data_IF_094151900763
#
_entry.id   IF_094151900763
#
_cell.length_a   1.000
_cell.length_b   1.000
_cell.length_c   1.000
_cell.angle_alpha   90.00
_cell.angle_beta   90.00
_cell.angle_gamma   90.00
#
_symmetry.space_group_name_H-M   'P 1'
#
loop_
_entity.id
_entity.type
_entity.pdbx_description
1 polymer ?
#
# COMPACT_ATOMS: atom_id res chain seq x y z
N UNK A 1 3.47 11.40 23.95
CA UNK A 1 2.01 12.73 23.24
C UNK A 1 1.60 11.27 23.28
N UNK A 2 -0.33 11.59 23.44
CA UNK A 2 -1.09 10.36 22.96
C UNK A 2 -1.13 10.31 21.63
N UNK A 3 -1.27 9.20 20.74
CA UNK A 3 -1.25 8.52 19.98
C UNK A 3 -2.30 9.20 19.35
N UNK A 4 -2.60 10.10 18.23
CA UNK A 4 -3.32 10.75 17.56
C UNK A 4 -2.94 10.05 15.94
N UNK A 5 -3.82 8.87 15.72
CA UNK A 5 -4.23 8.05 14.49
C UNK A 5 -5.00 8.38 13.65
N UNK A 6 -4.04 8.60 11.93
CA UNK A 6 -4.88 8.27 10.97
C UNK A 6 -5.34 7.21 9.92
N UNK A 7 -6.60 6.51 9.61
CA UNK A 7 -6.37 5.46 8.98
C UNK A 7 -7.17 5.50 7.62
N UNK A 8 -6.13 5.39 7.10
CA UNK A 8 -6.32 5.17 5.23
C UNK A 8 -6.84 4.13 4.80
N UNK A 9 -8.07 3.65 4.46
CA UNK A 9 -8.53 2.48 4.34
C UNK A 9 -9.89 2.62 3.28
N UNK A 10 -10.41 2.03 2.18
CA UNK A 10 -11.31 2.23 1.62
C UNK A 10 -12.06 1.38 2.30
N UNK A 11 -11.87 -0.11 2.80
CA UNK A 11 -13.15 -1.15 3.36
C UNK A 11 -13.46 -0.72 4.62
N UNK A 12 -14.83 -0.43 4.61
CA UNK A 12 -15.16 -0.35 6.10
C UNK A 12 -15.15 -1.27 7.20
N UNK A 13 -15.21 -2.38 6.92
CA UNK A 13 -15.13 -3.70 8.24
C UNK A 13 -13.36 -3.51 8.43
N UNK A 14 -12.62 -2.97 7.82
CA UNK A 14 -11.07 -2.84 7.49
C UNK A 14 -11.29 -1.67 8.89
N UNK A 15 -11.27 -0.41 8.75
CA UNK A 15 -11.41 0.86 9.55
C UNK A 15 -12.05 0.36 10.51
N UNK A 16 -13.36 -0.19 10.88
CA UNK A 16 -14.35 -0.97 11.97
C UNK A 16 -13.27 -1.54 13.12
N UNK A 17 -12.72 -2.38 12.29
CA UNK A 17 -11.79 -3.54 12.75
C UNK A 17 -10.56 -2.81 13.39
N UNK A 18 -9.65 -2.23 13.23
CA UNK A 18 -8.53 -1.46 13.31
C UNK A 18 -9.09 -0.65 14.07
N UNK A 19 -10.26 0.18 14.07
CA UNK A 19 -10.20 0.78 14.75
C UNK A 19 -10.94 0.27 16.53
N UNK A 20 -11.41 -0.21 16.68
CA UNK A 20 -11.68 -1.32 18.04
C UNK A 20 -10.60 -1.76 18.21
N UNK A 21 -10.01 -2.47 17.75
CA UNK A 21 -8.50 -2.67 17.89
C UNK A 21 -7.85 -1.42 19.03
N UNK A 22 -7.62 -0.75 18.09
CA UNK A 22 -6.15 0.72 18.44
C UNK A 22 -7.27 1.31 19.98
N UNK A 23 -8.70 1.03 20.16
CA UNK A 23 -9.17 1.49 20.75
C UNK A 23 -8.99 0.79 21.94
N UNK A 24 -8.67 -0.55 21.84
CA UNK A 24 -8.96 -1.45 23.10
C UNK A 24 -7.46 -1.66 23.75
N UNK A 25 -6.49 -0.96 22.51
CA UNK A 25 -5.10 -0.60 22.91
C UNK A 25 -4.64 0.72 23.69
N UNK A 26 -5.69 1.76 24.07
CA UNK A 26 -5.93 2.90 24.51
C UNK A 26 -5.59 4.32 23.51
N UNK A 27 -5.48 3.66 22.60
CA UNK A 27 -5.68 5.18 21.48
C UNK A 27 -7.44 5.81 21.66
N UNK A 28 -7.31 6.94 21.75
CA UNK A 28 -8.82 8.15 21.94
C UNK A 28 -9.04 8.77 20.70
N UNK A 29 -7.98 9.14 20.02
CA UNK A 29 -8.02 10.05 18.38
C UNK A 29 -7.61 9.04 17.40
N UNK A 30 -8.76 8.80 16.55
CA UNK A 30 -9.11 7.91 15.36
C UNK A 30 -9.43 8.14 14.79
N UNK A 31 -8.75 8.61 13.63
CA UNK A 31 -9.83 9.53 12.43
C UNK A 31 -9.49 8.18 10.83
N UNK A 32 -10.70 8.46 10.36
CA UNK A 32 -10.66 7.50 9.39
C UNK A 32 -10.68 8.11 7.78
N UNK A 33 -10.52 7.79 6.97
CA UNK A 33 -10.47 8.28 5.33
C UNK A 33 -10.38 7.23 4.41
N UNK A 34 -11.02 7.32 3.16
CA UNK A 34 -11.66 6.12 2.04
C UNK A 34 -11.09 5.86 0.85
N UNK A 35 -9.87 7.37 0.79
CA UNK A 35 -9.81 7.70 -0.85
C UNK A 35 -8.31 8.95 -0.70
N UNK A 36 -7.67 8.53 -1.84
CA UNK A 36 -6.22 9.72 -1.11
C UNK A 36 -6.56 10.69 -1.30
N UNK A 37 -7.60 10.98 -2.36
CA UNK A 37 -7.73 12.74 -1.85
C UNK A 37 -8.41 12.99 -0.60
N UNK A 38 -8.62 12.59 0.18
CA UNK A 38 -9.42 12.36 1.48
C UNK A 38 -8.22 12.72 2.51
N UNK A 39 -7.02 11.81 2.17
CA UNK A 39 -5.80 11.38 3.27
C UNK A 39 -5.06 12.84 3.12
N UNK A 40 -4.95 13.66 1.55
CA UNK A 40 -4.09 14.34 1.24
C UNK A 40 -4.65 15.55 2.48
N UNK A 41 -6.11 15.46 1.67
CA UNK A 41 -7.22 17.04 2.62
C UNK A 41 -6.80 16.96 4.11
N UNK A 42 -6.93 15.82 4.67
CA UNK A 42 -7.15 15.47 6.34
C UNK A 42 -5.45 15.84 6.36
N UNK A 43 -4.09 15.54 5.82
CA UNK A 43 -3.09 15.30 6.22
C UNK A 43 -2.40 16.84 6.27
N UNK A 44 -3.36 17.64 5.22
CA UNK A 44 -2.91 19.45 5.03
C UNK A 44 -3.49 19.84 6.68
N UNK A 45 -4.94 19.30 6.84
CA UNK A 45 -5.25 19.91 7.85
C UNK A 45 -5.33 20.21 9.46
N UNK A 46 -4.61 18.84 9.89
CA UNK A 46 -4.59 17.95 11.18
C UNK A 46 -3.07 17.73 10.59
N UNK A 47 -2.80 17.77 12.46
CA UNK A 47 -0.93 16.72 12.68
C UNK A 47 -2.20 15.48 12.80
N UNK A 48 -1.20 14.50 12.97
CA UNK A 48 -1.07 13.22 13.26
C UNK A 48 0.36 12.71 13.52
N UNK A 49 0.02 11.48 14.50
CA UNK A 49 1.34 10.42 15.11
C UNK A 49 1.44 9.78 14.34
N UNK A 50 0.72 9.12 13.94
CA UNK A 50 0.49 7.92 13.42
C UNK A 50 -0.35 7.62 12.17
N UNK A 51 -0.05 6.86 10.94
CA UNK A 51 -0.84 6.97 9.57
C UNK A 51 -0.87 5.18 10.02
N UNK A 52 -2.10 4.79 9.66
CA UNK A 52 -1.89 3.20 8.90
C UNK A 52 -2.80 3.44 7.62
N UNK A 53 -2.04 2.70 6.63
CA UNK A 53 -2.19 3.08 5.27
C UNK A 53 -2.31 2.03 4.48
N UNK A 54 -3.47 1.39 3.55
CA UNK A 54 -3.29 0.79 2.53
C UNK A 54 -2.93 1.30 1.22
N UNK A 55 -2.46 0.53 0.35
CA UNK A 55 -1.56 0.71 -0.83
C UNK A 55 -2.80 1.06 -2.05
N UNK A 56 -3.49 -0.09 -1.95
CA UNK A 56 -4.35 0.50 -3.20
C UNK A 56 -5.62 0.85 -2.65
N UNK A 57 -5.98 1.89 -3.04
CA UNK A 57 -7.48 2.63 -2.96
C UNK A 57 -7.95 3.30 -4.30
N UNK A 58 -9.31 3.68 -3.94
CA UNK A 58 -10.26 3.68 -5.43
C UNK A 58 -9.45 4.74 -6.22
N UNK A 59 -9.10 5.52 -6.03
CA UNK A 59 -8.28 7.23 -6.78
C UNK A 59 -6.68 6.86 -6.97
N UNK A 60 -6.31 5.23 -6.55
CA UNK A 60 -5.05 5.00 -6.90
C UNK A 60 -4.27 4.38 -5.89
N UNK A 61 -2.74 4.55 -6.28
CA UNK A 61 -1.80 3.75 -5.43
C UNK A 61 -1.13 4.55 -4.40
N UNK A 62 -1.39 4.67 -3.41
CA UNK A 62 -0.89 5.56 -2.28
C UNK A 62 0.56 5.31 -1.86
N UNK A 63 0.86 4.32 -2.15
CA UNK A 63 2.44 4.40 -2.31
C UNK A 63 3.54 5.60 -2.31
N UNK A 64 2.50 6.30 -4.05
CA UNK A 64 3.28 7.39 -4.59
C UNK A 64 3.27 8.65 -3.54
N UNK A 65 2.37 8.38 -2.94
CA UNK A 65 2.49 9.63 -1.80
C UNK A 65 3.29 9.58 -0.88
N UNK A 66 3.94 8.20 -0.31
CA UNK A 66 5.19 8.32 0.88
C UNK A 66 6.19 9.36 0.69
N UNK A 67 6.79 9.63 -0.40
CA UNK A 67 8.03 10.93 -0.40
C UNK A 67 7.10 12.39 -0.21
N UNK A 68 6.11 12.12 -1.09
CA UNK A 68 5.48 13.21 -0.57
C UNK A 68 4.94 13.73 1.26
N UNK A 69 4.19 12.45 1.76
CA UNK A 69 3.84 12.36 3.34
C UNK A 69 4.83 12.64 4.00
N UNK A 70 6.09 11.97 3.67
CA UNK A 70 7.39 11.40 4.80
C UNK A 70 8.32 13.60 4.57
N UNK A 71 8.13 13.76 3.34
CA UNK A 71 8.21 15.45 3.52
C UNK A 71 7.87 16.54 4.23
N UNK A 72 6.94 16.06 3.82
CA UNK A 72 5.34 17.44 4.82
C UNK A 72 5.01 16.98 6.36
N UNK A 73 5.09 15.73 6.58
CA UNK A 73 5.27 15.37 7.82
C UNK A 73 6.48 14.33 8.02
N UNK A 74 7.47 14.70 8.75
CA UNK A 74 9.00 13.73 8.81
C UNK A 74 8.49 13.11 10.27
N UNK A 75 7.36 13.59 11.13
CA UNK A 75 7.53 12.65 12.93
C UNK A 75 5.99 11.70 12.33
N UNK A 76 5.64 11.55 11.34
CA UNK A 76 4.36 10.87 11.15
C UNK A 76 5.21 9.03 11.10
N UNK A 77 4.42 8.53 11.68
CA UNK A 77 5.02 6.81 12.11
C UNK A 77 4.05 6.58 10.87
N UNK A 78 4.44 5.80 9.32
CA UNK A 78 3.48 5.08 8.97
C UNK A 78 3.50 3.60 9.26
N UNK A 79 2.19 2.93 9.17
CA UNK A 79 2.36 1.49 8.89
C UNK A 79 1.60 1.21 7.68
N UNK A 80 2.28 0.45 6.89
CA UNK A 80 1.37 -0.01 5.96
C UNK A 80 0.59 -0.97 5.85
N UNK A 81 -0.67 -1.46 5.86
CA UNK A 81 -1.62 -2.31 6.09
C UNK A 81 -2.01 -2.80 4.57
N UNK A 82 -1.84 -3.64 4.13
CA UNK A 82 -2.45 -4.42 2.33
C UNK A 82 -2.31 -5.72 2.03
N UNK A 83 -3.11 -5.69 1.46
CA UNK A 83 -3.57 -7.47 1.03
C UNK A 83 -2.34 -7.60 -0.32
N UNK A 84 -1.13 -6.77 -0.72
CA UNK A 84 -0.08 -6.83 -0.92
C UNK A 84 0.72 -7.46 -0.85
N UNK A 85 1.59 -8.31 -1.92
CA UNK A 85 2.69 -8.67 -1.44
C UNK A 85 4.00 -8.04 -0.50
N UNK A 86 4.46 -8.42 0.27
CA UNK A 86 5.57 -7.77 1.32
C UNK A 86 6.75 -7.44 0.19
N UNK A 87 7.16 -8.98 -0.49
CA UNK A 87 8.26 -8.96 -1.41
C UNK A 87 8.43 -8.05 -2.53
N UNK A 88 6.92 -7.33 -3.08
CA UNK A 88 6.60 -7.06 -3.89
C UNK A 88 6.89 -4.96 -3.55
N UNK A 89 6.08 -4.84 -2.72
CA UNK A 89 5.23 -3.60 -2.56
C UNK A 89 6.62 -3.29 -1.28
N UNK A 90 7.22 -4.20 -0.36
CA UNK A 90 8.05 -4.23 1.30
C UNK A 90 9.46 -3.19 0.43
N UNK A 91 9.76 -3.69 -0.84
CA UNK A 91 11.32 -2.84 -1.54
C UNK A 91 10.54 -1.56 -1.37
N UNK A 92 9.61 -1.24 -2.08
CA UNK A 92 10.11 0.14 -2.56
C UNK A 92 9.03 0.63 -1.04
N UNK A 93 8.27 0.23 -0.11
CA UNK A 93 8.03 0.64 0.59
C UNK A 93 9.40 1.31 1.83
N UNK A 94 10.18 0.20 1.79
CA UNK A 94 11.54 0.42 2.66
C UNK A 94 12.13 1.64 2.07
N UNK A 95 12.00 2.33 0.80
CA UNK A 95 12.44 3.49 0.41
C UNK A 95 12.48 4.87 1.01
N UNK A 96 11.09 4.56 1.85
CA UNK A 96 10.59 6.10 2.74
C UNK A 96 10.59 4.95 4.15
N UNK A 97 10.31 6.51 5.32
CA UNK A 97 10.75 5.85 6.81
C UNK A 97 9.35 5.73 7.13
N UNK A 98 8.72 3.99 6.15
CA UNK A 98 7.91 3.45 7.30
C UNK A 98 8.17 2.71 8.35
N UNK A 99 7.31 2.56 9.52
CA UNK A 99 7.41 2.06 10.51
C UNK A 99 7.47 0.12 10.00
N UNK A 100 6.29 -0.28 9.73
CA UNK A 100 6.27 -2.12 9.24
C UNK A 100 5.62 -1.36 8.18
N UNK A 101 5.40 -2.96 7.86
CA UNK A 101 4.59 -3.50 6.58
C UNK A 101 3.46 -4.67 6.87
N UNK A 102 2.18 -4.82 6.96
CA UNK A 102 1.51 -5.87 7.86
C UNK A 102 0.70 -6.36 6.65
N UNK A 103 0.32 -7.07 6.31
CA UNK A 103 -0.51 -7.85 5.49
C UNK A 103 -1.62 -7.95 5.85
N UNK A 104 -3.08 -7.65 5.31
CA UNK A 104 -3.92 -8.01 5.61
C UNK A 104 -4.92 -9.15 6.31
N UNK A 105 -3.75 -10.21 5.49
CA UNK A 105 -4.67 -11.82 5.74
C UNK A 105 -3.38 -12.65 7.05
N UNK A 106 -2.69 -11.11 7.91
CA UNK A 106 -1.68 -11.38 9.07
C UNK A 106 -2.91 -12.40 9.96
N UNK A 107 -2.02 -13.10 10.76
CA UNK A 107 -3.26 -13.96 12.03
C UNK A 107 -3.68 -12.33 12.87
N UNK A 108 -3.99 -12.69 13.71
CA UNK A 108 -4.81 -11.77 14.93
C UNK A 108 -3.79 -11.17 15.75
N UNK A 109 -3.09 -12.62 15.98
CA UNK A 109 -2.07 -12.27 17.13
C UNK A 109 -0.65 -11.49 16.30
N UNK A 110 -0.15 -11.76 15.16
CA UNK A 110 0.05 -10.10 14.16
C UNK A 110 0.20 -9.63 14.74
N UNK A 111 -1.36 -9.12 13.75
CA UNK A 111 -1.89 -7.98 13.93
C UNK A 111 -1.94 -7.22 15.31
N UNK A 112 -2.04 -7.75 16.47
CA UNK A 112 -1.81 -7.12 17.92
C UNK A 112 -0.71 -6.45 17.96
N UNK A 113 0.32 -7.61 18.42
CA UNK A 113 1.83 -7.59 17.82
C UNK A 113 2.53 -6.02 17.20
N UNK A 114 2.15 -5.92 15.73
CA UNK A 114 2.42 -5.10 15.39
C UNK A 114 2.06 -3.72 15.66
N UNK A 115 0.51 -3.71 15.76
CA UNK A 115 -0.18 -2.57 16.17
C UNK A 115 0.47 -1.99 17.24
N UNK A 116 1.16 -2.91 18.68
CA UNK A 116 1.19 -2.49 19.42
C UNK A 116 2.61 -1.59 19.76
N UNK A 117 3.65 -2.26 18.70
CA UNK A 117 5.07 -1.77 18.66
C UNK A 117 4.59 -0.47 17.94
N UNK A 118 3.71 0.03 16.83
CA UNK A 118 3.58 0.98 15.77
C UNK A 118 2.87 1.95 16.72
N UNK A 119 2.26 2.03 17.95
CA UNK A 119 1.32 2.65 19.36
C UNK A 119 2.85 3.03 19.52
N UNK A 120 3.77 2.22 20.28
CA UNK A 120 4.66 2.69 21.34
C UNK A 120 5.63 3.06 20.27
N UNK A 121 5.85 3.60 19.10
CA UNK A 121 7.02 3.38 18.35
C UNK A 121 8.19 3.10 18.42
N UNK A 122 8.08 1.60 18.78
CA UNK A 122 8.99 0.57 19.16
C UNK A 122 9.65 0.10 17.43
N UNK A 123 10.82 0.02 17.21
CA UNK A 123 11.06 -0.52 16.34
C UNK A 123 10.72 -2.25 15.99
N UNK A 124 10.19 -2.24 14.35
CA UNK A 124 10.21 -3.79 14.31
C UNK A 124 11.38 -4.41 13.80
N UNK A 125 11.43 -5.14 14.24
CA UNK A 125 12.54 -6.02 13.96
C UNK A 125 12.20 -6.79 12.90
N UNK A 126 12.24 -6.76 11.63
CA UNK A 126 11.83 -7.09 10.51
C UNK A 126 12.48 -8.52 10.29
N UNK A 127 12.16 -9.37 11.00
CA UNK A 127 12.64 -10.69 10.69
C UNK A 127 12.87 -11.16 8.89
N UNK A 128 14.12 -10.59 8.60
CA UNK A 128 14.49 -11.09 7.01
C UNK A 128 14.01 -12.57 6.98
N UNK A 129 12.72 -12.57 6.41
CA UNK A 129 12.46 -13.55 5.62
C UNK A 129 11.86 -12.83 3.98
N UNK A 130 12.49 -12.29 3.62
CA UNK A 130 12.65 -12.54 2.26
C UNK A 130 12.87 -13.63 2.11
N UNK A 131 12.35 -14.56 1.70
CA UNK A 131 12.88 -16.08 0.87
C UNK A 131 13.19 -15.33 -0.68
N UNK A 132 14.27 -16.30 -0.95
CA UNK A 132 14.61 -15.57 -2.54
C UNK A 132 13.88 -16.39 -3.60
N UNK A 133 12.97 -16.67 -2.95
CA UNK A 133 11.81 -16.85 -4.30
C UNK A 133 11.67 -15.37 -5.24
N UNK A 134 12.80 -15.61 -6.47
CA UNK A 134 12.71 -14.35 -7.22
C UNK A 134 10.76 -13.93 -7.55
N UNK A 135 9.90 -13.19 -6.65
CA UNK A 135 9.13 -12.60 -7.15
C UNK A 135 9.03 -11.64 -8.66
N UNK A 136 8.75 -12.47 -9.63
CA UNK A 136 8.94 -11.36 -11.29
C UNK A 136 8.44 -10.13 -10.56
N UNK A 137 7.25 -9.91 -10.15
CA UNK A 137 6.79 -8.70 -9.76
C UNK A 137 7.50 -7.72 -8.96
N UNK A 138 8.44 -7.75 -8.38
CA UNK A 138 9.41 -7.18 -7.33
C UNK A 138 10.01 -5.94 -8.11
N UNK A 139 10.38 -6.52 -9.69
CA UNK A 139 11.09 -6.06 -10.81
C UNK A 139 10.62 -4.49 -10.83
N UNK A 140 9.06 -4.66 -10.42
CA UNK A 140 8.35 -3.40 -11.20
C UNK A 140 8.89 -2.36 -10.19
N UNK A 141 8.38 -0.74 -10.87
CA UNK A 141 8.59 0.39 -10.33
C UNK A 141 7.32 0.78 -9.77
N UNK A 142 7.00 1.94 -8.96
CA UNK A 142 5.58 2.08 -8.52
C UNK A 142 4.88 2.17 -9.53
N UNK A 143 5.00 3.27 -11.03
CA UNK A 143 4.29 3.21 -11.80
C UNK A 143 3.88 2.32 -12.62
N UNK A 144 4.79 1.47 -12.69
CA UNK A 144 4.61 -0.30 -13.57
C UNK A 144 3.49 -0.71 -12.60
N UNK A 145 3.58 -1.22 -11.29
CA UNK A 145 2.51 -1.65 -10.24
C UNK A 145 1.19 -0.99 -10.38
N UNK A 146 0.75 0.26 -10.32
CA UNK A 146 -0.03 0.99 -10.52
C UNK A 146 -0.76 0.52 -11.60
N UNK A 147 -0.07 0.96 -12.88
CA UNK A 147 -0.59 0.28 -14.12
C UNK A 147 -0.78 -0.92 -14.91
N UNK A 148 -0.18 -1.83 -13.59
CA UNK A 148 -0.87 -3.80 -13.37
C UNK A 148 -1.64 -3.64 -12.61
N UNK A 149 -2.44 -3.30 -11.76
CA UNK A 149 -3.46 -3.12 -11.03
C UNK A 149 -4.75 -3.19 -12.19
N UNK A 150 -4.86 -1.71 -12.62
CA UNK A 150 -5.47 -1.21 -13.62
C UNK A 150 -6.03 -2.65 -14.97
N UNK A 151 -4.53 -3.25 -15.36
CA UNK A 151 -4.65 -4.15 -16.36
C UNK A 151 -5.23 -5.35 -15.44
N UNK A 152 -4.82 -5.68 -14.42
CA UNK A 152 -5.64 -7.27 -14.08
C UNK A 152 -6.89 -6.81 -13.48
N UNK A 153 -7.63 -5.57 -13.15
CA UNK A 153 -9.13 -5.18 -13.15
C UNK A 153 -9.77 -5.07 -14.53
N UNK A 154 -8.90 -5.69 -15.68
CA UNK A 154 -9.74 -5.66 -16.93
C UNK A 154 -9.97 -4.32 -17.43
N UNK A 155 -9.26 -3.03 -17.50
CA UNK A 155 -8.88 -1.98 -17.51
C UNK A 155 -8.67 -1.55 -19.21
N UNK A 156 -8.86 -0.99 -20.24
CA UNK A 156 -8.54 -1.29 -21.37
C UNK A 156 -7.30 0.07 -21.27
N UNK A 157 -6.35 0.51 -22.54
CA UNK A 157 -5.14 1.54 -22.14
C UNK A 157 -6.05 2.72 -22.24
N UNK A 158 -6.77 3.35 -22.81
CA UNK A 158 -7.62 4.46 -22.76
C UNK A 158 -8.35 5.24 -21.36
N UNK A 159 -8.72 3.89 -20.62
CA UNK A 159 -9.27 3.80 -19.47
C UNK A 159 -8.25 4.37 -18.56
N UNK A 160 -7.48 3.75 -18.82
CA UNK A 160 -6.15 3.23 -17.89
C UNK A 160 -5.15 4.93 -17.63
N UNK A 161 -5.10 5.65 -19.25
CA UNK A 161 -5.18 7.10 -19.77
C UNK A 161 -5.97 7.78 -19.07
N UNK A 162 -6.94 7.63 -18.95
CA UNK A 162 -7.24 8.81 -18.38
C UNK A 162 -7.27 8.79 -17.03
N UNK A 163 -7.72 7.49 -16.14
CA UNK A 163 -7.36 7.53 -15.00
C UNK A 163 -6.25 8.26 -14.01
N UNK A 164 -5.05 8.09 -15.18
CA UNK A 164 -3.68 8.14 -14.69
C UNK A 164 -3.41 9.87 -15.49
N UNK A 165 -4.11 10.22 -15.70
CA UNK A 165 -3.63 11.32 -16.92
C UNK A 165 -2.66 11.35 -17.58
N UNK A 166 -2.52 10.14 -18.27
CA UNK A 166 -1.39 10.12 -19.38
C UNK A 166 -1.99 9.73 -20.85
N UNK A 167 -0.80 9.80 -21.72
CA UNK A 167 -0.74 9.66 -23.07
C UNK A 167 -1.37 8.48 -23.12
N UNK A 168 -2.17 7.75 -23.96
CA UNK A 168 -2.10 6.17 -24.08
C UNK A 168 -0.96 5.34 -24.83
N UNK A 169 -0.49 6.51 -25.39
CA UNK A 169 1.10 5.58 -26.08
C UNK A 169 2.26 5.17 -24.60
N UNK A 170 2.03 6.13 -23.58
CA UNK A 170 2.72 6.29 -22.49
C UNK A 170 2.62 4.82 -21.86
N UNK A 171 1.10 4.67 -21.57
CA UNK A 171 0.77 3.52 -20.72
C UNK A 171 0.87 2.09 -21.65
N UNK A 172 1.16 2.18 -23.21
CA UNK A 172 1.62 1.24 -23.97
C UNK A 172 2.62 0.60 -23.60
N UNK A 173 4.15 1.85 -23.81
CA UNK A 173 4.98 1.49 -23.58
C UNK A 173 5.49 0.93 -22.30
N UNK A 174 4.46 1.31 -21.16
CA UNK A 174 4.74 0.87 -19.50
C UNK A 174 4.22 -0.54 -19.71
N UNK A 175 2.92 -0.29 -20.36
CA UNK A 175 2.35 -2.22 -20.26
C UNK A 175 3.46 -3.21 -20.95
N UNK A 176 4.29 -2.87 -22.01
CA UNK A 176 5.31 -3.64 -22.62
C UNK A 176 6.39 -3.95 -21.85
N UNK A 177 6.69 -2.99 -21.07
CA UNK A 177 7.91 -3.15 -19.67
C UNK A 177 7.23 -3.69 -19.06
N UNK A 178 6.21 -4.17 -18.66
CA UNK A 178 5.49 -4.91 -17.44
C UNK A 178 5.36 -6.45 -17.79
N UNK A 179 4.88 -6.59 -19.40
CA UNK A 179 4.77 -7.84 -19.77
C UNK A 179 6.26 -8.53 -20.06
N UNK A 180 7.13 -7.95 -20.24
CA UNK A 180 9.10 -8.03 -20.20
C UNK A 180 9.93 -8.84 -18.75
N UNK A 181 9.10 -7.55 -18.25
CA UNK A 181 9.79 -7.83 -16.78
C UNK A 181 9.89 -8.71 -15.76
N UNK A 182 8.03 -9.51 -16.15
CA UNK A 182 7.04 -10.29 -15.52
C UNK A 182 7.39 -11.49 -16.35
N UNK A 183 7.91 -11.18 -17.41
CA UNK A 183 7.73 -12.79 -18.51
C UNK A 183 6.55 -12.98 -18.93
N UNK A 184 5.84 -12.37 -19.02
CA UNK A 184 4.45 -13.13 -19.81
C UNK A 184 4.58 -12.30 -20.99
N UNK A 185 4.03 -13.83 -21.72
CA UNK A 185 3.89 -13.39 -23.14
C UNK A 185 2.37 -13.35 -24.01
N UNK A 186 1.34 -12.97 -22.44
CA UNK A 186 -0.08 -13.29 -23.41
C UNK A 186 -0.48 -12.62 -21.65
N UNK A 187 -1.65 -12.00 -21.76
CA UNK A 187 -2.52 -11.13 -20.81
C UNK A 187 -2.72 -12.39 -19.71
N UNK A 188 -3.30 -13.74 -20.58
CA UNK A 188 -3.31 -15.27 -19.71
C UNK A 188 -2.52 -15.49 -18.51
N UNK A 189 -1.48 -15.34 -19.29
CA UNK A 189 0.01 -15.71 -18.65
C UNK A 189 0.38 -14.65 -17.45
N UNK A 190 0.21 -13.36 -17.45
CA UNK A 190 0.86 -12.39 -16.65
C UNK A 190 -1.01 -12.88 -15.54
N UNK A 191 -2.12 -12.99 -15.93
CA UNK A 191 -2.78 -13.28 -14.90
C UNK A 191 -2.37 -14.48 -14.12
N UNK A 192 -2.28 -15.37 -14.66
CA UNK A 192 -1.61 -16.50 -14.21
C UNK A 192 -0.66 -16.29 -13.28
N UNK A 193 0.43 -15.66 -13.36
CA UNK A 193 1.06 -15.42 -12.89
C UNK A 193 1.18 -14.39 -11.31
N UNK A 194 0.15 -13.48 -11.76
CA UNK A 194 -0.17 -12.72 -10.60
C UNK A 194 -1.41 -13.60 -9.31
N UNK A 195 -1.82 -14.60 -10.19
CA UNK A 195 -2.28 -15.15 -8.85
C UNK A 195 -1.19 -16.25 -8.11
N UNK A 196 -0.37 -16.63 -8.84
CA UNK A 196 0.47 -17.43 -7.90
C UNK A 196 1.52 -16.75 -7.32
N UNK A 197 1.74 -15.38 -7.20
CA UNK A 197 2.81 -14.92 -6.63
C UNK A 197 1.68 -13.58 -5.90
N UNK A 198 0.46 -14.09 -5.53
CA UNK A 198 -0.63 -13.47 -4.68
C UNK A 198 -0.56 -11.98 -5.44
N UNK A 199 -0.73 -11.10 -5.89
CA UNK A 199 -1.40 -10.30 -6.77
C UNK A 199 -2.19 -9.98 -6.50
N UNK A 200 -2.86 -8.79 -5.23
CA UNK A 200 -4.25 -8.31 -5.52
C UNK A 200 -4.63 -7.00 -5.97
N UNK A 201 -5.82 -8.02 -6.74
CA UNK A 201 -6.22 -6.29 -8.01
C UNK A 201 -7.88 -6.34 -7.99
#
# INVERSE_FOLDING_TARGET
>A
MEPKILIADDHSIVKMGLTAILNKMGAKQIDTVSNIAELKETLNRNVYTHLVLDIIMPDGNSIELLEQINTTNPYLSILVHSMQPVEVYGKIASKFQIHSYLHKGASESEIYYQLELFIKNQPLQLKKKLDDTINPFSTLAVRELEILHYLLNGHRTKEIATNLGLKMNTVSTIKSNIFEKVKADSFTHLLQLAHVHQISY
#
